data_IF_235480538120
#
_entry.id   IF_235480538120
#
_cell.length_a   1.000
_cell.length_b   1.000
_cell.length_c   1.000
_cell.angle_alpha   90.00
_cell.angle_beta   90.00
_cell.angle_gamma   90.00
#
_symmetry.space_group_name_H-M   'P 1'
#
loop_
_entity.id
_entity.type
_entity.pdbx_description
1 polymer ?
#
# COMPACT_ATOMS: atom_id res chain seq x y z
N UNK A 1 15.97 -7.83 12.18
CA UNK A 1 14.31 -7.14 12.26
C UNK A 1 13.64 -8.54 12.55
N UNK A 2 12.79 -7.96 13.50
CA UNK A 2 11.41 -8.68 14.11
C UNK A 2 9.85 -8.83 13.84
N UNK A 3 9.40 -9.79 13.13
CA UNK A 3 8.19 -9.26 12.49
C UNK A 3 6.82 -10.35 13.39
N UNK A 4 5.93 -9.54 13.59
CA UNK A 4 4.50 -10.70 13.96
C UNK A 4 3.80 -9.56 12.96
N UNK A 5 2.84 -10.82 11.76
CA UNK A 5 1.81 -10.71 11.27
C UNK A 5 0.34 -10.94 11.74
N UNK A 6 -0.46 -10.43 11.95
CA UNK A 6 -2.13 -10.87 11.92
C UNK A 6 -2.64 -10.84 10.92
N UNK A 7 -3.73 -11.57 10.45
CA UNK A 7 -4.99 -11.12 9.32
C UNK A 7 -6.04 -11.06 10.23
N UNK A 8 -6.77 -9.28 9.53
CA UNK A 8 -7.59 -9.07 10.58
C UNK A 8 -8.74 -9.56 10.39
N UNK A 9 -9.68 -9.12 11.80
CA UNK A 9 -10.81 -9.85 11.83
C UNK A 9 -11.66 -10.15 11.02
N UNK A 10 -12.96 -10.55 10.95
CA UNK A 10 -13.84 -10.42 10.24
C UNK A 10 -14.43 -8.66 10.00
N UNK A 11 -14.81 -8.74 11.20
CA UNK A 11 -15.77 -6.32 11.01
C UNK A 11 -14.32 -5.60 10.48
N UNK A 12 -12.93 -5.86 10.52
CA UNK A 12 -12.43 -4.89 9.32
C UNK A 12 -12.16 -5.74 8.15
N UNK A 13 -11.71 -7.19 7.95
CA UNK A 13 -11.42 -7.86 6.94
C UNK A 13 -11.90 -7.15 5.64
N UNK A 14 -13.01 -6.69 5.11
CA UNK A 14 -13.62 -6.37 4.26
C UNK A 14 -12.82 -4.82 3.86
N UNK A 15 -12.26 -3.74 5.00
CA UNK A 15 -11.01 -3.14 4.66
C UNK A 15 -9.68 -2.95 4.53
N UNK A 16 -9.25 -4.11 6.35
CA UNK A 16 -7.97 -4.11 6.53
C UNK A 16 -7.55 -5.41 5.90
N UNK A 17 -6.75 -5.88 5.30
CA UNK A 17 -5.83 -6.93 5.04
C UNK A 17 -5.31 -8.05 6.26
N UNK A 18 -4.30 -7.17 7.00
CA UNK A 18 -3.62 -7.59 8.15
C UNK A 18 -3.19 -6.48 8.88
N UNK A 19 -2.41 -6.59 10.04
CA UNK A 19 -1.94 -5.69 11.09
C UNK A 19 -0.18 -6.11 10.88
N UNK A 20 0.82 -5.67 11.34
CA UNK A 20 1.98 -6.09 11.10
C UNK A 20 2.99 -5.29 12.22
N UNK A 21 3.28 -5.75 13.26
CA UNK A 21 4.34 -5.59 13.95
C UNK A 21 6.06 -5.39 13.20
N UNK A 22 6.53 -4.47 13.09
CA UNK A 22 7.89 -4.49 12.84
C UNK A 22 8.73 -4.04 13.67
N UNK A 23 10.36 -4.14 14.55
CA UNK A 23 11.03 -3.45 15.38
C UNK A 23 12.28 -3.93 14.21
N UNK A 24 13.21 -2.53 14.26
CA UNK A 24 14.55 -2.83 14.11
C UNK A 24 15.45 -2.52 14.68
N UNK A 25 16.45 -3.67 15.32
CA UNK A 25 17.37 -3.26 17.23
C UNK A 25 18.42 -2.37 15.99
N UNK A 26 18.74 -2.31 15.09
CA UNK A 26 19.86 -1.40 14.40
C UNK A 26 19.49 -0.49 13.34
N UNK A 27 20.07 0.47 12.86
CA UNK A 27 19.98 1.25 11.64
C UNK A 27 19.48 -0.02 10.40
N UNK A 28 18.52 0.46 10.07
CA UNK A 28 18.06 -0.58 8.51
C UNK A 28 17.22 0.77 7.21
N UNK A 29 18.22 0.20 6.11
CA UNK A 29 17.39 0.65 4.79
C UNK A 29 16.59 -0.64 4.17
N UNK A 30 15.47 0.12 3.46
CA UNK A 30 14.72 -1.10 2.87
C UNK A 30 14.42 0.49 1.42
N UNK A 31 13.62 -0.69 0.69
CA UNK A 31 13.12 0.29 -0.58
C UNK A 31 11.77 -0.46 -1.33
N UNK A 32 10.93 0.26 -0.95
CA UNK A 32 9.54 -0.28 -1.28
C UNK A 32 8.98 -0.54 -2.53
N UNK A 33 8.99 -0.96 -3.42
CA UNK A 33 8.25 -1.23 -4.95
C UNK A 33 6.56 -0.55 -4.25
N UNK A 34 6.05 -0.18 -5.76
CA UNK A 34 4.83 0.52 -5.66
C UNK A 34 3.65 -0.74 -5.37
N UNK A 35 2.58 -0.72 -4.38
CA UNK A 35 1.80 -1.13 -3.92
C UNK A 35 0.31 -0.81 -4.34
N UNK A 36 -0.56 -1.90 -4.15
CA UNK A 36 -1.98 -1.85 -4.77
C UNK A 36 -2.56 -1.56 -3.63
N UNK A 37 -1.98 -1.41 -2.02
CA UNK A 37 -2.85 -1.94 -1.12
C UNK A 37 -1.79 -0.25 0.19
N UNK A 38 -3.43 0.78 -0.12
CA UNK A 38 -2.52 1.78 1.67
C UNK A 38 -2.03 1.47 2.33
N UNK A 39 -1.27 2.03 3.36
CA UNK A 39 -0.65 1.35 4.74
C UNK A 39 -0.68 2.70 5.75
N UNK A 40 -1.60 2.69 7.00
CA UNK A 40 -1.56 3.00 7.89
C UNK A 40 -0.07 2.67 8.79
N UNK A 41 0.72 3.77 9.44
CA UNK A 41 2.21 3.23 10.20
C UNK A 41 1.73 4.10 11.28
N UNK A 42 2.35 3.26 12.73
CA UNK A 42 1.89 3.74 13.78
C UNK A 42 3.30 3.49 14.86
N UNK A 43 4.50 4.34 14.21
CA UNK A 43 5.27 4.48 15.10
C UNK A 43 5.66 4.43 17.03
N UNK A 44 5.51 3.53 17.69
CA UNK A 44 5.38 3.62 18.88
C UNK A 44 7.02 3.32 19.80
N UNK A 45 8.26 3.33 18.63
CA UNK A 45 9.63 3.60 19.06
C UNK A 45 10.19 4.02 18.37
N UNK A 46 11.31 5.24 18.23
CA UNK A 46 12.43 5.76 17.69
C UNK A 46 11.71 6.41 16.40
N UNK A 47 12.24 6.23 15.10
CA UNK A 47 11.47 6.87 13.88
C UNK A 47 11.99 6.61 12.48
N UNK A 48 11.55 6.97 10.97
CA UNK A 48 12.10 6.48 10.24
C UNK A 48 12.03 7.56 8.96
N UNK A 49 13.07 7.66 8.26
CA UNK A 49 13.07 9.12 7.12
C UNK A 49 12.70 8.41 5.70
N UNK A 50 11.99 8.87 5.15
CA UNK A 50 11.45 8.83 4.17
C UNK A 50 12.45 9.65 2.86
N UNK A 51 12.62 8.68 1.37
CA UNK A 51 13.69 9.37 0.28
C UNK A 51 14.23 10.18 0.71
N UNK A 52 15.21 9.85 2.10
CA UNK A 52 16.65 10.80 2.11
C UNK A 52 16.17 11.42 3.41
N UNK A 53 15.73 12.69 3.57
CA UNK A 53 16.01 13.56 5.18
C UNK A 53 14.53 13.95 5.46
N UNK A 54 13.38 13.57 5.17
CA UNK A 54 11.83 13.85 5.16
C UNK A 54 11.69 12.63 6.53
N UNK A 55 11.51 13.20 7.84
CA UNK A 55 11.21 11.90 8.67
C UNK A 55 9.37 12.09 8.98
N UNK A 56 9.02 10.68 8.94
CA UNK A 56 7.36 10.17 8.47
C UNK A 56 6.88 10.62 9.81
N UNK A 57 5.95 10.59 9.49
CA UNK A 57 4.93 11.00 10.93
C UNK A 57 4.81 10.15 11.95
N UNK A 58 4.86 10.14 13.48
CA UNK A 58 4.39 9.28 13.68
C UNK A 58 3.27 8.41 14.06
N UNK A 59 2.10 8.79 13.25
CA UNK A 59 1.05 8.59 13.18
C UNK A 59 1.08 8.82 11.65
N UNK A 60 1.00 7.94 10.65
CA UNK A 60 1.53 8.01 9.11
C UNK A 60 0.33 7.16 8.24
N UNK A 61 -0.38 8.20 7.31
CA UNK A 61 -1.18 7.73 6.10
C UNK A 61 -0.32 7.87 5.01
N UNK A 62 0.26 6.32 4.14
CA UNK A 62 0.80 6.24 2.80
C UNK A 62 -0.21 5.62 1.29
N UNK A 63 -1.05 6.94 1.21
CA UNK A 63 -1.52 6.60 -0.17
C UNK A 63 -0.90 5.90 -0.95
N UNK A 64 -1.46 5.06 -2.25
CA UNK A 64 -1.23 4.37 -3.44
C UNK A 64 0.30 5.34 -4.32
N UNK A 65 1.03 4.61 -4.98
CA UNK A 65 1.95 5.34 -5.54
C UNK A 65 2.74 4.34 -6.86
N UNK A 66 3.37 5.27 -7.63
CA UNK A 66 3.81 4.54 -8.73
C UNK A 66 4.83 4.31 -8.83
N UNK A 67 6.07 4.87 -7.74
CA UNK A 67 7.00 4.98 -7.64
C UNK A 67 7.95 4.02 -6.49
N UNK A 68 9.22 3.67 -6.95
CA UNK A 68 9.92 3.15 -5.59
C UNK A 68 10.01 3.88 -4.36
N UNK A 69 10.15 3.97 -3.47
CA UNK A 69 10.44 4.47 -2.18
C UNK A 69 11.50 3.52 -1.32
N UNK A 70 12.09 4.71 -1.14
CA UNK A 70 13.34 3.96 0.12
C UNK A 70 13.05 4.81 1.48
N UNK A 71 13.01 4.00 2.27
CA UNK A 71 13.05 3.76 4.03
C UNK A 71 14.26 3.80 4.58
N UNK A 72 14.76 4.88 5.83
CA UNK A 72 15.99 4.88 6.92
C UNK A 72 15.15 4.45 7.95
N UNK A 73 15.41 3.30 8.90
CA UNK A 73 15.02 3.30 9.97
C UNK A 73 16.00 3.17 10.72
N UNK A 74 15.64 4.04 12.08
CA UNK A 74 16.60 4.50 13.26
C UNK A 74 16.63 3.43 14.36
N UNK A 75 17.97 3.18 14.56
CA UNK A 75 18.00 2.41 15.88
C UNK A 75 16.65 2.24 16.70
N UNK A 76 16.66 0.76 17.10
CA UNK A 76 15.15 0.70 17.90
C UNK A 76 13.97 1.25 17.60
N UNK A 77 14.37 1.41 15.97
CA UNK A 77 12.68 1.72 15.22
C UNK A 77 11.71 1.10 15.37
N UNK A 78 10.30 1.16 16.21
CA UNK A 78 9.27 -0.29 16.55
C UNK A 78 8.01 0.35 15.40
N UNK A 79 7.39 -0.29 15.22
CA UNK A 79 6.06 0.40 14.06
C UNK A 79 5.15 -0.80 14.04
N UNK A 80 4.20 -0.35 14.03
CA UNK A 80 2.22 -1.15 13.95
C UNK A 80 1.85 -0.37 12.51
N UNK A 81 1.86 -1.53 11.70
CA UNK A 81 1.14 -1.41 10.12
C UNK A 81 -0.10 -1.99 10.25
N UNK A 82 -1.06 -0.99 9.38
CA UNK A 82 -2.41 -1.35 9.22
C UNK A 82 -2.52 -1.37 7.81
N UNK A 83 -2.07 -2.78 6.83
CA UNK A 83 -2.69 -2.32 5.75
C UNK A 83 -3.64 -2.60 5.18
N UNK A 84 -4.12 -1.65 4.28
CA UNK A 84 -5.93 -1.68 3.93
C UNK A 84 -5.99 -2.28 2.56
N UNK A 85 -6.88 -3.23 2.49
CA UNK A 85 -7.24 -3.59 1.03
C UNK A 85 -7.40 -2.38 0.38
N UNK A 86 -7.33 -2.15 -1.21
CA UNK A 86 -7.27 -1.21 -1.89
C UNK A 86 -8.35 -0.28 -1.85
N UNK A 87 -9.57 -0.76 -1.54
CA UNK A 87 -10.93 -0.03 -1.66
C UNK A 87 -10.91 0.80 0.32
N UNK A 88 -10.40 -0.24 1.13
CA UNK A 88 -10.21 -0.21 2.17
C UNK A 88 -10.13 1.32 3.31
N UNK A 89 -9.18 2.22 2.81
CA UNK A 89 -8.98 2.84 3.31
C UNK A 89 -10.09 4.46 3.45
N UNK A 90 -10.77 4.05 2.04
CA UNK A 90 -12.02 5.30 2.29
C UNK A 90 -12.78 4.99 3.15
N UNK A 91 -13.36 4.05 3.96
CA UNK A 91 -14.01 3.73 4.72
C UNK A 91 -13.64 4.51 6.36
N UNK A 92 -12.58 4.51 6.41
CA UNK A 92 -12.01 5.69 7.11
C UNK A 92 -11.88 7.55 7.23
N UNK A 93 -11.30 7.48 6.35
CA UNK A 93 -10.81 9.22 6.07
C UNK A 93 -11.67 9.88 4.98
N UNK A 94 -12.51 10.95 5.49
CA UNK A 94 -13.48 11.59 4.52
C UNK A 94 -12.73 12.33 3.51
N UNK A 95 -11.52 12.73 3.23
CA UNK A 95 -11.09 13.08 2.39
C UNK A 95 -10.79 11.80 1.05
N UNK A 96 -10.97 12.57 -0.33
CA UNK A 96 -10.81 11.59 -1.28
C UNK A 96 -9.62 11.15 -1.85
N UNK A 97 -9.02 9.72 -1.70
CA UNK A 97 -7.85 9.48 -1.51
C UNK A 97 -6.82 9.72 -2.65
N UNK A 98 -7.38 10.39 -3.49
CA UNK A 98 -6.72 11.20 -4.47
C UNK A 98 -5.68 12.14 -3.92
N UNK A 99 -5.80 12.79 -2.95
CA UNK A 99 -5.30 14.09 -2.35
C UNK A 99 -4.27 13.28 -2.02
N UNK A 100 -4.27 11.99 -1.24
CA UNK A 100 -3.01 11.25 -0.72
C UNK A 100 -2.27 10.38 -1.75
N UNK A 101 -2.21 10.20 -3.23
CA UNK A 101 -1.54 9.37 -4.35
C UNK A 101 -0.44 10.40 -4.07
N UNK A 102 0.72 9.04 -3.91
CA UNK A 102 2.25 9.48 -3.74
C UNK A 102 2.54 9.92 -2.70
N UNK A 103 1.89 10.37 -1.27
CA UNK A 103 2.38 10.88 -0.09
C UNK A 103 2.62 9.84 1.24
N UNK A 104 3.14 10.38 2.19
CA UNK A 104 3.25 10.10 3.33
C UNK A 104 2.07 11.37 4.35
N UNK A 105 1.50 11.15 4.63
CA UNK A 105 0.54 12.44 5.44
C UNK A 105 0.15 12.21 6.72
N UNK A 106 0.39 12.85 7.60
CA UNK A 106 0.01 12.81 8.90
C UNK A 106 -1.00 12.76 9.36
N UNK A 107 -1.73 11.39 10.13
CA UNK A 107 -2.98 11.23 10.11
C UNK A 107 -3.46 11.98 11.30
N UNK A 108 -3.22 13.17 11.88
CA UNK A 108 -3.56 13.77 12.87
C UNK A 108 -4.29 15.35 12.49
N UNK A 109 -3.35 15.16 11.04
CA UNK A 109 -4.21 16.30 9.98
C UNK A 109 -5.32 15.73 8.97
N UNK A 110 -5.49 14.82 9.17
CA UNK A 110 -6.26 13.93 8.60
C UNK A 110 -7.47 13.35 8.97
N UNK A 111 -7.74 12.86 10.72
CA UNK A 111 -8.12 12.55 11.36
C UNK A 111 -9.29 13.70 12.12
N UNK A 112 -8.17 15.01 12.41
CA UNK A 112 -8.79 16.67 13.05
C UNK A 112 -8.64 15.66 14.76
N UNK A 113 -8.23 14.47 15.00
CA UNK A 113 -8.16 14.68 16.83
C UNK A 113 -7.20 13.99 17.28
N UNK A 114 -6.04 14.85 17.45
CA UNK A 114 -4.68 14.71 17.95
C UNK A 114 -4.80 13.66 19.21
N UNK A 115 -5.32 14.32 20.12
CA UNK A 115 -5.40 13.74 21.34
C UNK A 115 -5.63 11.66 21.10
N UNK A 116 -6.59 11.80 20.36
CA UNK A 116 -7.17 10.27 20.51
C UNK A 116 -5.69 9.42 19.71
N UNK A 117 -4.66 10.01 19.06
CA UNK A 117 -3.80 9.76 18.22
C UNK A 117 -2.68 9.82 19.35
N UNK A 118 -2.62 10.29 20.05
CA UNK A 118 -1.51 10.47 21.23
C UNK A 118 -1.75 9.89 22.23
N UNK A 119 -3.29 9.28 22.72
CA UNK A 119 -3.39 8.66 23.76
C UNK A 119 -3.47 7.05 23.14
N UNK A 120 -3.28 6.85 22.07
CA UNK A 120 -3.45 5.44 20.94
C UNK A 120 -1.69 5.27 21.22
N UNK A 121 -0.44 6.36 20.82
CA UNK A 121 1.02 6.34 20.35
C UNK A 121 1.36 5.66 21.80
N UNK A 122 0.42 6.41 23.11
CA UNK A 122 1.04 6.08 24.81
C UNK A 122 0.85 4.64 25.44
N UNK A 123 -0.33 4.55 24.59
CA UNK A 123 -0.74 3.10 24.79
C UNK A 123 0.67 1.50 24.36
N UNK A 124 0.27 2.11 22.94
CA UNK A 124 1.39 1.40 21.79
C UNK A 124 2.66 1.22 22.62
N UNK A 125 3.09 2.10 23.07
CA UNK A 125 4.80 2.49 24.11
C UNK A 125 4.63 1.60 24.83
N UNK A 126 3.45 1.78 25.78
CA UNK A 126 3.36 1.71 26.99
C UNK A 126 3.24 -0.20 27.03
N UNK A 127 2.92 -0.90 26.53
CA UNK A 127 2.70 -2.43 26.62
C UNK A 127 3.77 -3.16 25.58
N UNK A 128 4.46 -4.11 26.29
CA UNK A 128 5.85 -4.88 25.23
C UNK A 128 4.73 -6.15 24.75
N UNK A 129 3.18 -6.33 24.91
CA UNK A 129 2.52 -7.26 23.64
C UNK A 129 2.31 -7.06 22.47
N UNK A 130 2.89 -7.48 21.60
CA UNK A 130 2.42 -6.95 19.99
C UNK A 130 0.87 -7.27 19.89
N UNK A 131 0.45 -8.63 20.57
CA UNK A 131 -0.76 -8.74 20.08
C UNK A 131 -1.52 -7.95 20.87
N UNK A 132 -1.30 -7.73 21.96
CA UNK A 132 -1.96 -6.14 22.63
C UNK A 132 -2.10 -5.09 22.68
N UNK A 133 -0.94 -4.53 21.44
CA UNK A 133 -0.74 -3.53 20.62
C UNK A 133 -1.91 -3.19 19.05
N UNK A 134 -1.67 -4.62 18.89
CA UNK A 134 -2.73 -4.92 17.43
C UNK A 134 -3.89 -4.70 17.65
N UNK A 135 -4.43 -5.22 19.03
CA UNK A 135 -6.04 -5.36 19.27
C UNK A 135 -6.52 -3.50 19.71
N UNK A 136 -5.53 -3.10 20.21
CA UNK A 136 -5.71 -1.47 20.56
C UNK A 136 -5.82 -0.48 19.54
N UNK A 137 -5.01 -0.86 17.81
CA UNK A 137 -5.08 -0.62 17.10
C UNK A 137 -6.30 -0.76 16.23
N UNK A 138 -6.70 -2.41 16.57
CA UNK A 138 -8.20 -3.09 15.93
C UNK A 138 -9.50 -1.90 16.77
N UNK A 139 -9.40 -1.80 17.78
CA UNK A 139 -10.44 -1.29 18.59
C UNK A 139 -10.32 0.15 17.79
N UNK A 140 -9.36 0.83 17.56
CA UNK A 140 -9.15 2.27 17.62
C UNK A 140 -9.32 2.72 16.12
N UNK A 141 -9.42 1.59 15.25
CA UNK A 141 -9.81 1.76 13.59
C UNK A 141 -11.81 1.07 13.66
N UNK A 142 -11.91 0.17 14.65
CA UNK A 142 -13.30 -0.05 14.43
C UNK A 142 -14.19 1.09 14.87
N UNK A 143 -13.49 1.89 15.95
CA UNK A 143 -14.69 2.64 16.77
C UNK A 143 -14.83 4.06 15.45
N UNK A 144 -13.90 4.08 14.29
CA UNK A 144 -13.69 5.01 12.86
C UNK A 144 -14.74 4.93 11.82
N UNK A 145 -14.58 3.44 11.58
CA UNK A 145 -15.28 2.89 10.26
C UNK A 145 -16.58 3.18 9.96
N UNK A 146 -16.75 3.83 9.19
CA UNK A 146 -18.34 4.87 8.45
C UNK A 146 -18.73 4.12 7.48
N UNK A 147 -18.79 2.96 7.06
CA UNK A 147 -19.66 2.54 6.30
C UNK A 147 -19.36 1.03 6.49
N UNK A 148 -20.28 0.08 6.25
CA UNK A 148 -20.61 -1.49 6.55
C UNK A 148 -20.15 -2.22 5.44
N UNK A 149 -19.50 -1.47 4.76
CA UNK A 149 -19.47 -2.23 3.36
C UNK A 149 -18.45 -1.68 2.25
N UNK A 150 -17.00 -1.90 1.65
CA UNK A 150 -16.84 -0.81 0.50
C UNK A 150 -17.51 -1.04 -0.45
N UNK A 151 -16.53 0.01 -1.46
CA UNK A 151 -17.98 0.32 -2.56
C UNK A 151 -17.89 -0.70 -3.63
N UNK A 152 -19.40 -1.49 -4.02
CA UNK A 152 -18.87 -2.72 -4.42
C UNK A 152 -18.73 -2.58 -5.90
N UNK A 153 -18.61 -1.51 -6.88
CA UNK A 153 -18.51 -1.57 -8.49
C UNK A 153 -16.99 -1.16 -8.32
N UNK A 154 -16.41 -0.15 -7.04
CA UNK A 154 -14.84 -0.27 -7.00
C UNK A 154 -14.10 -1.23 -6.73
N UNK A 155 -14.62 -2.16 -6.12
CA UNK A 155 -14.39 -3.31 -5.18
C UNK A 155 -14.41 -4.84 -6.60
N UNK A 156 -15.15 -4.44 -7.49
CA UNK A 156 -15.67 -5.12 -8.59
C UNK A 156 -14.81 -4.86 -9.71
N UNK A 157 -14.32 -3.80 -10.17
CA UNK A 157 -13.36 -2.90 -10.66
C UNK A 157 -11.93 -3.66 -9.94
N UNK A 158 -11.66 -3.29 -9.06
CA UNK A 158 -10.42 -3.64 -8.84
C UNK A 158 -10.10 -5.26 -8.62
N UNK A 159 -10.97 -6.01 -8.31
CA UNK A 159 -10.55 -7.43 -8.45
C UNK A 159 -10.24 -8.01 -9.62
N UNK A 160 -11.18 -7.09 -10.87
CA UNK A 160 -11.34 -7.42 -12.26
C UNK A 160 -9.52 -7.38 -12.60
N UNK A 161 -9.10 -5.94 -12.47
CA UNK A 161 -8.11 -5.80 -12.84
C UNK A 161 -6.87 -6.12 -11.92
N UNK A 162 -6.89 -7.28 -10.68
CA UNK A 162 -6.15 -7.84 -10.16
C UNK A 162 -5.83 -9.45 -10.78
N UNK A 163 -7.13 -9.79 -10.76
CA UNK A 163 -7.55 -11.46 -12.30
C UNK A 163 -6.62 -11.49 -13.31
N UNK A 164 -7.03 -9.68 -14.14
CA UNK A 164 -6.34 -9.69 -15.17
C UNK A 164 -5.23 -9.45 -15.15
N UNK A 165 -5.07 -9.55 -14.07
CA UNK A 165 -3.32 -8.97 -13.88
C UNK A 165 -2.60 -7.87 -14.61
N UNK A 166 -4.09 -7.03 -14.95
CA UNK A 166 -3.30 -5.63 -15.29
C UNK A 166 -3.24 -5.47 -16.56
N UNK A 167 -3.06 -6.69 -17.18
CA UNK A 167 -3.34 -6.78 -18.66
C UNK A 167 -4.98 -6.55 -19.31
N UNK A 168 -5.80 -6.23 -18.91
CA UNK A 168 -6.89 -6.36 -19.53
C UNK A 168 -7.55 -4.89 -19.79
N UNK A 169 -8.07 -4.26 -20.65
CA UNK A 169 -8.19 -2.97 -21.64
C UNK A 169 -9.17 -2.34 -20.19
N UNK A 170 -8.76 -1.40 -20.20
CA UNK A 170 -10.28 -0.29 -19.69
C UNK A 170 -11.33 -0.20 -19.70
N UNK A 171 -11.70 -0.41 -21.48
CA UNK A 171 -12.97 -0.52 -22.29
C UNK A 171 -13.72 -1.63 -21.96
N UNK A 172 -12.75 -2.91 -21.44
CA UNK A 172 -13.55 -4.10 -21.29
C UNK A 172 -14.21 -3.83 -20.00
N UNK A 173 -13.33 -3.49 -19.10
CA UNK A 173 -13.90 -2.92 -17.45
C UNK A 173 -15.29 -1.95 -17.21
N UNK A 174 -15.18 -0.86 -17.81
CA UNK A 174 -16.17 -0.13 -18.01
C UNK A 174 -17.29 -1.09 -18.29
N UNK A 175 -17.31 -1.64 -19.64
CA UNK A 175 -18.55 -2.70 -19.99
C UNK A 175 -18.52 -3.39 -19.11
N UNK A 176 -17.87 -4.06 -18.60
CA UNK A 176 -18.31 -5.26 -17.28
C UNK A 176 -18.97 -4.36 -15.53
N UNK A 177 -18.48 -3.03 -15.94
CA UNK A 177 -18.78 -2.72 -14.58
C UNK A 177 -20.06 -1.85 -14.79
N UNK A 178 -20.70 -2.10 -15.62
CA UNK A 178 -21.96 -0.58 -16.45
C UNK A 178 -21.70 0.63 -16.41
N UNK A 179 -20.48 1.58 -16.17
CA UNK A 179 -20.17 2.61 -15.68
C UNK A 179 -19.11 3.08 -17.32
N UNK A 180 -19.72 4.37 -17.38
CA UNK A 180 -18.66 5.34 -18.51
C UNK A 180 -17.24 5.50 -18.30
N UNK A 181 -16.54 5.42 -18.89
CA UNK A 181 -15.00 5.52 -18.11
C UNK A 181 -14.81 7.01 -17.60
N UNK A 182 -15.20 8.14 -17.71
CA UNK A 182 -15.49 8.80 -16.36
C UNK A 182 -16.24 8.90 -15.33
N UNK A 183 -17.13 7.87 -15.63
CA UNK A 183 -17.71 8.08 -14.02
C UNK A 183 -16.93 6.81 -13.07
N UNK A 184 -16.18 5.66 -13.96
CA UNK A 184 -15.33 5.36 -13.20
C UNK A 184 -14.18 5.82 -12.98
N UNK A 185 -13.72 6.47 -13.65
CA UNK A 185 -12.40 6.90 -13.26
C UNK A 185 -12.61 8.17 -11.94
N UNK A 186 -13.23 8.57 -12.12
CA UNK A 186 -13.50 9.63 -10.59
C UNK A 186 -14.07 9.09 -9.56
N UNK A 187 -14.95 8.01 -9.91
CA UNK A 187 -15.17 6.99 -8.40
C UNK A 187 -13.95 6.18 -7.85
N UNK A 188 -13.10 5.34 -9.24
CA UNK A 188 -11.88 4.87 -8.24
C UNK A 188 -11.17 5.87 -7.98
N UNK A 189 -10.57 7.02 -8.67
CA UNK A 189 -9.43 7.69 -7.43
C UNK A 189 -9.97 8.06 -6.41
N UNK A 190 -11.14 8.56 -5.82
CA UNK A 190 -11.86 8.94 -5.36
C UNK A 190 -11.90 8.19 -3.89
N UNK A 191 -11.80 6.79 -4.16
CA UNK A 191 -11.69 5.49 -3.45
C UNK A 191 -10.46 4.60 -2.84
N UNK A 192 -10.05 4.47 -4.40
CA UNK A 192 -8.29 4.21 -4.50
C UNK A 192 -7.51 4.81 -4.26
N UNK A 193 -7.37 6.14 -4.78
CA UNK A 193 -6.31 7.45 -5.13
C UNK A 193 -5.97 7.68 -6.40
N UNK A 194 -5.49 6.44 -7.08
CA UNK A 194 -4.96 6.32 -8.36
C UNK A 194 -6.10 5.99 -9.50
N UNK A 195 -6.29 6.26 -11.01
CA UNK A 195 -6.67 6.04 -11.85
C UNK A 195 -6.70 4.49 -12.02
N UNK A 196 -7.84 3.66 -13.09
CA UNK A 196 -7.49 1.83 -13.32
C UNK A 196 -6.71 2.18 -13.95
N UNK A 197 -6.27 2.85 -14.55
CA UNK A 197 -4.73 2.31 -15.81
C UNK A 197 -3.53 2.23 -14.66
N UNK A 198 -3.21 3.53 -13.96
CA UNK A 198 -2.36 3.53 -12.76
C UNK A 198 -2.10 2.45 -12.17
N UNK A 199 -3.81 1.91 -11.71
CA UNK A 199 -3.24 0.67 -10.64
C UNK A 199 -3.12 -0.26 -11.58
N UNK A 200 -3.96 -1.00 -12.71
CA UNK A 200 -3.40 -1.91 -13.74
C UNK A 200 -1.76 -2.02 -13.43
N UNK A 201 -1.41 -0.71 -13.87
CA UNK A 201 0.32 -0.63 -14.21
C UNK A 201 0.79 -1.21 -12.67
N UNK A 202 0.84 -0.96 -11.68
CA UNK A 202 0.99 -1.28 -10.66
C UNK A 202 0.92 -2.92 -10.37
N UNK A 203 0.13 -3.30 -10.39
CA UNK A 203 -0.55 -4.87 -10.81
C UNK A 203 0.16 -5.32 -11.91
N UNK A 204 0.04 -4.79 -12.73
CA UNK A 204 1.61 -5.31 -13.72
C UNK A 204 2.74 -5.93 -13.42
N UNK A 205 3.76 -4.55 -12.80
CA UNK A 205 4.60 -4.33 -12.49
C UNK A 205 5.18 -5.29 -11.05
N UNK A 206 4.13 -5.55 -10.13
CA UNK A 206 4.52 -6.58 -8.92
C UNK A 206 4.21 -7.94 -9.47
N UNK A 207 3.68 -8.37 -10.72
CA UNK A 207 3.48 -9.51 -11.21
C UNK A 207 4.62 -9.64 -11.92
N UNK A 208 5.25 -8.70 -12.61
CA UNK A 208 6.56 -9.04 -13.38
C UNK A 208 7.67 -9.35 -12.17
N UNK A 209 7.77 -8.60 -11.35
CA UNK A 209 8.72 -8.91 -10.09
C UNK A 209 8.61 -10.30 -9.73
N UNK A 210 7.43 -10.58 -9.02
CA UNK A 210 7.26 -11.85 -8.41
C UNK A 210 8.36 -12.98 -9.57
N UNK A 211 7.61 -12.99 -10.83
CA UNK A 211 7.52 -13.91 -11.73
C UNK A 211 9.02 -13.94 -12.26
N UNK A 212 9.95 -12.74 -11.80
CA UNK A 212 11.65 -12.03 -11.96
C UNK A 212 12.05 -13.31 -10.75
N UNK A 213 11.39 -12.88 -9.97
CA UNK A 213 12.02 -13.65 -8.58
C UNK A 213 11.57 -15.21 -8.60
N UNK A 214 11.02 -15.85 -9.13
CA UNK A 214 11.12 -17.28 -10.27
C UNK A 214 12.47 -18.04 -10.71
N UNK A 215 13.20 -16.39 -11.51
CA UNK A 215 14.01 -16.95 -12.49
C UNK A 215 14.07 -16.83 -14.00
N UNK A 216 12.30 -16.74 -13.96
CA UNK A 216 12.05 -16.40 -15.41
C UNK A 216 12.96 -15.29 -16.12
N UNK A 217 13.21 -15.10 -17.27
CA UNK A 217 13.93 -14.38 -18.35
C UNK A 217 12.92 -13.16 -18.53
N UNK A 218 13.58 -11.75 -19.13
CA UNK A 218 12.92 -10.71 -19.43
C UNK A 218 11.61 -10.71 -20.17
N UNK A 219 11.71 -11.61 -21.40
CA UNK A 219 10.82 -12.05 -22.46
C UNK A 219 9.56 -12.36 -21.93
N UNK A 220 10.30 -13.88 -21.20
CA UNK A 220 8.85 -14.63 -20.70
C UNK A 220 8.35 -13.60 -19.64
N UNK A 221 8.61 -12.55 -18.60
CA UNK A 221 8.42 -11.85 -17.78
C UNK A 221 7.99 -10.84 -18.28
N UNK A 222 8.10 -10.14 -19.46
CA UNK A 222 7.22 -9.20 -20.34
C UNK A 222 5.73 -9.85 -20.44
N UNK A 223 5.85 -10.59 -21.37
CA UNK A 223 4.60 -11.48 -21.87
C UNK A 223 4.12 -12.27 -21.00
N UNK A 224 3.99 -12.35 -19.89
CA UNK A 224 3.33 -13.39 -18.87
C UNK A 224 2.81 -12.31 -17.70
N UNK A 225 3.47 -11.22 -17.92
CA UNK A 225 3.07 -9.89 -16.69
C UNK A 225 1.99 -9.09 -17.64
N UNK A 226 1.94 -9.39 -18.95
CA UNK A 226 0.69 -8.64 -19.84
C UNK A 226 1.52 -7.37 -20.53
N UNK A 227 2.69 -7.26 -20.40
CA UNK A 227 3.05 -5.95 -21.66
C UNK A 227 3.43 -6.36 -23.01
N UNK A 228 3.36 -5.27 -23.46
CA UNK A 228 2.66 -5.27 -25.01
C UNK A 228 4.89 -6.69 -25.80
N UNK A 229 5.89 -5.76 -25.51
CA UNK A 229 7.25 -6.21 -25.41
C UNK A 229 8.16 -6.43 -24.18
N UNK A 230 9.34 -6.36 -24.50
CA UNK A 230 10.30 -6.38 -23.41
C UNK A 230 10.64 -4.69 -23.24
N UNK A 231 11.05 -4.70 -23.77
CA UNK A 231 10.98 -2.72 -23.82
C UNK A 231 9.97 -1.81 -23.42
N UNK A 232 8.72 -2.30 -23.75
CA UNK A 232 7.41 -1.32 -23.12
C UNK A 232 7.32 -1.96 -21.06
N UNK A 233 8.06 -3.32 -21.05
CA UNK A 233 8.14 -3.54 -19.25
C UNK A 233 9.75 -2.74 -18.92
N UNK A 234 10.79 -2.88 -19.66
CA UNK A 234 12.30 -2.07 -19.32
C UNK A 234 11.68 -0.71 -18.67
N UNK A 235 10.81 0.53 -19.73
CA UNK A 235 10.38 0.92 -19.76
C UNK A 235 9.58 1.47 -18.67
N UNK A 236 8.37 0.88 -18.20
CA UNK A 236 7.62 0.76 -17.11
C UNK A 236 8.36 0.36 -15.66
N UNK A 237 9.44 -0.43 -15.89
CA UNK A 237 10.49 -0.60 -14.73
C UNK A 237 10.91 0.78 -14.28
N UNK A 238 11.79 1.16 -15.37
CA UNK A 238 12.47 1.97 -14.90
C UNK A 238 11.75 3.39 -14.15
N UNK A 239 11.10 3.72 -14.80
CA UNK A 239 9.85 4.92 -14.11
C UNK A 239 9.62 4.08 -13.12
N UNK A 240 9.33 3.40 -12.80
CA UNK A 240 8.61 2.65 -11.20
C UNK A 240 9.78 2.33 -10.65
N UNK A 241 11.03 2.19 -10.96
CA UNK A 241 11.69 1.88 -9.80
C UNK A 241 13.26 2.97 -9.86
N UNK A 242 13.70 3.61 -11.15
CA UNK A 242 14.61 4.34 -11.24
C UNK A 242 15.97 3.78 -11.80
N UNK A 243 16.00 2.05 -11.75
CA UNK A 243 16.55 1.31 -12.14
C UNK A 243 16.17 0.26 -13.28
N UNK A 244 17.02 0.11 -14.50
CA UNK A 244 17.02 -1.05 -15.11
C UNK A 244 16.77 -2.66 -14.18
N UNK A 245 15.59 -3.47 -14.89
CA UNK A 245 15.36 -5.00 -14.25
C UNK A 245 16.31 -5.55 -13.95
N UNK A 246 17.46 -6.02 -14.80
CA UNK A 246 18.79 -6.33 -14.67
C UNK A 246 19.29 -5.87 -13.52
N UNK A 247 19.40 -4.55 -13.70
CA UNK A 247 20.47 -3.83 -12.45
C UNK A 247 19.73 -3.45 -11.15
N UNK A 248 18.48 -3.33 -11.32
CA UNK A 248 18.06 -3.52 -9.75
C UNK A 248 17.92 -5.00 -9.32
N UNK A 249 17.76 -6.15 -9.92
CA UNK A 249 17.47 -7.77 -9.64
C UNK A 249 18.95 -8.23 -8.94
N UNK A 250 20.01 -7.41 -9.54
CA UNK A 250 21.25 -7.93 -9.15
C UNK A 250 21.15 -6.95 -7.55
N UNK A 251 21.26 -6.00 -6.89
CA UNK A 251 21.13 -5.59 -5.60
C UNK A 251 19.96 -5.43 -5.24
N UNK A 252 19.15 -6.37 -5.07
CA UNK A 252 17.92 -6.96 -4.37
C UNK A 252 18.27 -8.48 -3.96
N UNK A 253 18.69 -9.28 -3.53
CA UNK A 253 18.41 -10.52 -3.42
C UNK A 253 17.30 -10.85 -3.68
N UNK A 254 16.86 -12.11 -3.84
CA UNK A 254 15.58 -12.24 -4.09
C UNK A 254 15.08 -13.15 -2.56
N UNK A 255 14.46 -12.80 -1.66
CA UNK A 255 13.60 -13.00 -0.31
C UNK A 255 12.54 -14.27 -1.09
#
# INVERSE_FOLDING_TARGET
MQVLEQVSGPALGPFIKRFMVVEYPTLHRDAHLPATDPVAAFSFHGGCRIDGDQWAPRAAFTGLRETLRAHEHCYGHAVLLATFTPVGASAFLRPSLEEFAGTTTDLAGILGRPEELDRLHEQLAGTQNHRRRIKLLEDFLLARVRVSAPDPLVAAAVAWLQQGAGAKRIDDLTRYIGLSQSALERRFRRIVGISPKKFASVVRLRRAVRLRATGADLTTVAHTAGYFDQSHFIHDFRRATGSAPDAFFRQVPAD
#
